data_IF_122811063798
#
_entry.id   IF_122811063798
#
_cell.length_a   1.000
_cell.length_b   1.000
_cell.length_c   1.000
_cell.angle_alpha   90.00
_cell.angle_beta   90.00
_cell.angle_gamma   90.00
#
_symmetry.space_group_name_H-M   'P 1'
#
loop_
_entity.id
_entity.type
_entity.pdbx_description
1 polymer ?
#
# COMPACT_ATOMS: atom_id res chain seq x y z
N UNK A 1 6.54 11.07 4.38
CA UNK A 1 5.44 11.06 3.54
C UNK A 1 6.05 10.79 1.79
N UNK A 2 7.08 11.69 1.62
CA UNK A 2 7.05 11.62 -0.11
C UNK A 2 7.42 10.01 -0.33
N UNK A 3 8.43 9.28 0.06
CA UNK A 3 9.08 7.82 0.10
C UNK A 3 8.00 7.38 0.26
N UNK A 4 7.36 7.42 0.63
CA UNK A 4 5.97 6.52 1.17
C UNK A 4 5.36 6.05 -0.08
N UNK A 5 4.59 7.56 -0.14
CA UNK A 5 4.21 7.83 -1.57
C UNK A 5 4.76 7.82 -2.93
N UNK A 6 5.81 7.49 -3.10
CA UNK A 6 6.77 6.83 -4.46
C UNK A 6 7.10 5.55 -4.26
N UNK A 7 6.88 5.08 -3.24
CA UNK A 7 6.89 3.30 -3.61
C UNK A 7 6.24 2.85 -3.58
N UNK A 8 4.84 3.22 -2.86
CA UNK A 8 2.92 2.77 -3.57
C UNK A 8 3.16 3.18 -5.20
N UNK A 9 3.42 4.54 -5.60
CA UNK A 9 3.17 4.68 -7.23
C UNK A 9 3.76 3.58 -8.04
N UNK A 10 5.10 3.39 -7.57
CA UNK A 10 5.89 2.58 -7.91
C UNK A 10 5.46 1.05 -7.74
N UNK A 11 5.29 0.44 -6.57
CA UNK A 11 4.69 -0.47 -6.63
C UNK A 11 2.71 -0.61 -7.63
N UNK A 12 1.94 0.60 -7.52
CA UNK A 12 1.22 0.40 -8.09
C UNK A 12 1.42 -0.14 -10.12
N UNK A 13 2.50 0.82 -10.44
CA UNK A 13 2.83 0.82 -11.77
C UNK A 13 3.41 -0.42 -12.14
N UNK A 14 4.04 -1.40 -11.39
CA UNK A 14 4.29 -2.76 -11.50
C UNK A 14 3.38 -3.56 -11.60
N UNK A 15 2.49 -3.46 -10.34
CA UNK A 15 1.12 -4.21 -10.69
C UNK A 15 0.26 -4.22 -12.06
N UNK A 16 0.23 -2.85 -12.42
CA UNK A 16 -0.06 -2.68 -13.98
C UNK A 16 0.18 -3.43 -14.91
N UNK A 17 1.81 -3.14 -15.24
CA UNK A 17 2.67 -3.60 -15.92
C UNK A 17 2.58 -5.13 -16.07
N UNK A 18 2.35 -5.96 -14.66
CA UNK A 18 2.45 -7.68 -14.50
C UNK A 18 1.05 -7.67 -15.29
N UNK A 19 -0.30 -7.15 -14.77
CA UNK A 19 -1.41 -7.31 -15.42
C UNK A 19 -1.45 -7.51 -16.88
N UNK A 20 -1.07 -6.03 -17.86
CA UNK A 20 -1.19 -5.84 -18.78
C UNK A 20 -0.41 -6.65 -19.72
N UNK A 21 0.79 -6.88 -19.39
CA UNK A 21 1.56 -7.81 -20.37
C UNK A 21 0.86 -9.22 -20.30
N UNK A 22 -0.11 -9.49 -19.85
CA UNK A 22 -0.69 -11.03 -19.17
C UNK A 22 0.01 -11.80 -18.88
N UNK A 23 0.98 -11.63 -17.77
CA UNK A 23 2.26 -12.62 -17.17
C UNK A 23 1.29 -13.69 -16.17
N UNK A 24 -0.39 -13.04 -15.92
CA UNK A 24 -1.60 -14.02 -15.37
C UNK A 24 -1.84 -14.84 -16.56
N UNK A 25 -1.98 -15.17 -17.70
CA UNK A 25 -2.67 -15.84 -18.84
C UNK A 25 -2.13 -17.44 -18.72
N UNK A 26 -0.95 -17.52 -18.51
CA UNK A 26 -0.20 -18.65 -18.59
C UNK A 26 -0.63 -20.22 -17.36
N UNK A 27 -0.55 -21.33 -17.76
CA UNK A 27 -1.07 -22.32 -16.91
C UNK A 27 -1.33 -21.84 -15.42
N UNK A 28 0.22 -21.91 -15.43
CA UNK A 28 0.35 -21.58 -13.76
C UNK A 28 -0.20 -20.32 -12.71
N UNK A 29 -0.89 -19.38 -13.73
CA UNK A 29 -2.00 -18.36 -13.11
C UNK A 29 -2.05 -18.48 -11.83
N UNK A 30 -2.66 -19.82 -11.96
CA UNK A 30 -3.58 -19.69 -10.45
C UNK A 30 -2.77 -19.51 -8.97
N UNK A 31 -1.24 -20.29 -8.92
CA UNK A 31 -0.48 -19.64 -7.97
C UNK A 31 0.12 -18.70 -7.64
N UNK A 32 0.49 -18.05 -8.89
CA UNK A 32 1.55 -16.73 -9.50
C UNK A 32 0.19 -15.54 -9.10
N UNK A 33 -1.01 -15.83 -9.49
CA UNK A 33 -2.76 -15.04 -8.89
C UNK A 33 -2.74 -15.28 -7.44
N UNK A 34 -2.77 -16.09 -7.10
CA UNK A 34 -2.90 -16.29 -5.21
C UNK A 34 -1.68 -15.46 -4.25
N UNK A 35 -0.39 -15.56 -5.05
CA UNK A 35 0.96 -15.13 -4.01
C UNK A 35 1.25 -13.54 -4.49
N UNK A 36 0.27 -12.93 -5.89
CA UNK A 36 0.33 -11.66 -5.85
C UNK A 36 -0.28 -11.24 -5.16
N UNK A 37 -2.40 -11.95 -5.38
CA UNK A 37 -3.14 -11.25 -4.31
C UNK A 37 -2.79 -11.01 -2.81
N UNK A 38 -1.78 -11.88 -2.43
CA UNK A 38 -1.18 -11.95 -1.00
C UNK A 38 -0.58 -11.05 -0.47
N UNK A 39 0.79 -10.61 -1.72
CA UNK A 39 1.47 -9.72 -1.59
C UNK A 39 0.79 -8.49 -1.64
N UNK A 40 -0.29 -8.34 -2.12
CA UNK A 40 -0.98 -6.66 -2.64
C UNK A 40 -1.39 -6.67 -1.22
N UNK A 41 -2.51 -7.88 -0.45
CA UNK A 41 -2.53 -7.66 0.36
C UNK A 41 -1.54 -7.24 1.50
N UNK A 42 -0.36 -7.92 1.91
CA UNK A 42 0.97 -7.41 3.26
C UNK A 42 1.12 -6.21 2.52
N UNK A 43 0.88 -5.45 1.32
CA UNK A 43 1.71 -4.46 1.27
C UNK A 43 0.54 -3.06 1.18
N UNK A 44 -1.04 -3.87 1.38
CA UNK A 44 -2.19 -2.85 2.14
C UNK A 44 -1.82 -2.53 3.07
N UNK A 45 -1.82 -3.87 4.20
CA UNK A 45 -1.58 -3.69 5.43
C UNK A 45 -0.48 -3.02 5.91
N UNK A 46 0.39 -3.18 5.46
CA UNK A 46 1.74 -2.39 5.48
C UNK A 46 1.84 -0.78 5.84
N UNK A 47 1.29 -0.37 4.75
CA UNK A 47 0.76 1.14 4.53
C UNK A 47 -0.45 1.27 5.85
N UNK A 48 -0.85 0.49 5.84
CA UNK A 48 -2.13 0.96 6.90
C UNK A 48 -1.27 1.34 8.48
N UNK A 49 -0.20 0.14 8.68
CA UNK A 49 0.30 -0.10 9.98
C UNK A 49 1.19 1.23 10.01
N UNK A 50 2.24 1.57 8.90
CA UNK A 50 3.34 3.20 8.27
C UNK A 50 2.05 4.03 9.03
N UNK A 51 0.71 4.11 8.37
CA UNK A 51 0.30 5.43 8.24
C UNK A 51 -0.26 5.80 10.33
N UNK A 52 -0.16 4.17 11.02
CA UNK A 52 -1.10 4.07 12.06
C UNK A 52 0.39 4.46 13.26
N UNK A 53 1.67 4.52 12.72
CA UNK A 53 2.74 4.49 13.71
C UNK A 53 3.74 5.22 13.58
N UNK A 54 2.30 6.74 12.82
CA UNK A 54 3.01 7.95 12.87
C UNK A 54 1.71 8.87 13.59
N UNK A 55 1.81 8.63 14.82
CA UNK A 55 0.76 9.87 15.65
C UNK A 55 0.68 11.13 15.16
N UNK A 56 -0.24 11.86 14.69
CA UNK A 56 -0.15 13.21 14.01
C UNK A 56 0.37 13.84 14.84
N UNK A 57 1.85 14.70 14.47
CA UNK A 57 2.62 15.45 15.55
C UNK A 57 2.09 16.58 15.15
N UNK A 58 1.19 16.77 16.32
CA UNK A 58 0.78 18.48 16.16
C UNK A 58 -0.64 18.42 15.80
N UNK A 59 -1.78 17.13 16.00
CA UNK A 59 -3.27 16.53 16.84
C UNK A 59 -3.05 16.95 17.87
N UNK A 60 -3.02 18.10 18.67
CA UNK A 60 -3.79 18.63 20.18
C UNK A 60 -5.33 18.72 19.89
N UNK A 61 -5.98 17.20 20.85
CA UNK A 61 -7.70 17.61 20.63
C UNK A 61 -7.83 18.42 21.88
N UNK A 62 -6.90 18.86 22.64
CA UNK A 62 -7.59 19.71 23.52
C UNK A 62 -8.37 21.26 22.75
N UNK A 63 -9.85 21.61 23.00
CA UNK A 63 -10.08 22.44 22.37
C UNK A 63 -9.46 23.90 23.10
N UNK A 64 -9.30 24.82 22.55
CA UNK A 64 -8.10 26.04 23.33
C UNK A 64 -9.22 26.49 24.45
N UNK A 65 -8.43 25.93 25.66
CA UNK A 65 -8.73 26.33 27.05
C UNK A 65 -8.83 27.77 27.80
N UNK A 66 -8.79 28.63 26.87
CA UNK A 66 -8.08 29.93 27.58
C UNK A 66 -9.40 30.70 26.37
N UNK A 67 -9.61 31.41 26.79
CA UNK A 67 -9.67 32.52 27.90
C UNK A 67 -8.37 33.43 28.41
#
# INVERSE_FOLDING_TARGET
MMTLLAAGAFGLLILTALYAFGFFATPYSNAFRFAFYLIMLVFAVMIVYALGDHPFEGYDPTPDASR
#
